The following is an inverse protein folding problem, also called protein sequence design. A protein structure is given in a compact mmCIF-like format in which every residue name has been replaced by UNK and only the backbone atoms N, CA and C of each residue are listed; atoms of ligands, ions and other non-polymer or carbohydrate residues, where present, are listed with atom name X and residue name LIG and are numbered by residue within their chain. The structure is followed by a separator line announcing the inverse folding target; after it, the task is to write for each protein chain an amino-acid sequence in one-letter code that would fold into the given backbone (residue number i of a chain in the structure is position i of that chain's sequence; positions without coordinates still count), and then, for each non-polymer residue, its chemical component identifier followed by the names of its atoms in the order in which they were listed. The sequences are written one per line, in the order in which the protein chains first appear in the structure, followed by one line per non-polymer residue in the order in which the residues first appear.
data_IF_881429885822
#
_entry.id   IF_881429885822
#
_cell.length_a   1.000
_cell.length_b   1.000
_cell.length_c   1.000
_cell.angle_alpha   90.00
_cell.angle_beta   90.00
_cell.angle_gamma   90.00
#
_symmetry.space_group_name_H-M   'P 1'
#
loop_
_entity.id
_entity.type
_entity.pdbx_description
1 polymer ?
#
# COMPACT_ATOMS: atom_id res chain seq x y z
N UNK A 1 4.72 -11.72 12.77
CA UNK A 1 5.31 -10.57 11.67
C UNK A 1 5.46 -10.65 10.14
N UNK A 2 5.65 -9.79 9.50
CA UNK A 2 5.92 -9.66 8.24
C UNK A 2 7.12 -9.10 7.45
N UNK A 3 7.56 -9.80 6.86
CA UNK A 3 8.45 -9.25 5.62
C UNK A 3 8.22 -8.75 4.59
N UNK A 4 7.94 -7.56 4.27
CA UNK A 4 6.96 -7.65 2.72
C UNK A 4 7.83 -6.75 1.78
N UNK A 5 9.23 -7.01 2.24
CA UNK A 5 10.05 -6.40 0.66
C UNK A 5 9.81 -5.07 0.22
N UNK A 6 9.74 -5.14 -0.92
CA UNK A 6 9.41 -3.88 -1.71
C UNK A 6 7.50 -3.90 -2.19
N UNK A 7 6.72 -4.61 -1.01
CA UNK A 7 4.88 -4.87 -1.32
C UNK A 7 4.74 -3.78 -0.90
N UNK A 8 5.04 -3.48 0.74
CA UNK A 8 4.41 -2.85 1.36
C UNK A 8 4.70 -1.98 2.25
N UNK A 9 5.06 -0.30 2.12
CA UNK A 9 5.77 0.34 2.89
C UNK A 9 4.75 0.87 3.75
N UNK A 10 5.31 2.15 5.03
CA UNK A 10 4.41 3.08 5.38
C UNK A 10 3.82 4.42 4.41
N UNK A 11 2.51 4.18 4.70
CA UNK A 11 2.09 5.47 3.58
C UNK A 11 1.63 4.61 2.68
N UNK A 12 2.14 3.06 1.54
CA UNK A 12 1.85 2.91 0.04
C UNK A 12 2.60 1.56 -0.02
N UNK A 13 1.97 1.00 -1.16
CA UNK A 13 2.55 -0.12 -1.95
C UNK A 13 4.18 0.26 -2.56
N UNK A 14 4.71 -0.64 -2.60
CA UNK A 14 5.66 -0.09 -3.59
C UNK A 14 5.64 0.45 -4.88
N UNK A 15 6.78 0.96 -5.57
CA UNK A 15 6.92 1.52 -6.82
C UNK A 15 6.02 0.46 -7.75
N UNK A 16 5.26 1.52 -8.58
CA UNK A 16 4.94 0.30 -9.92
C UNK A 16 5.30 0.76 -11.22
N UNK A 17 5.18 0.30 -12.23
CA UNK A 17 5.68 0.79 -13.96
C UNK A 17 4.25 0.86 -14.50
N UNK A 18 3.25 0.18 -14.33
CA UNK A 18 2.08 0.63 -14.80
C UNK A 18 0.94 0.67 -13.89
N UNK A 19 -0.06 1.08 -14.92
CA UNK A 19 -1.75 0.72 -14.38
C UNK A 19 -1.97 -0.53 -13.67
N UNK A 20 -1.79 -1.15 -14.43
CA UNK A 20 -1.62 -2.74 -14.30
C UNK A 20 -1.44 -3.22 -13.60
N UNK A 21 0.33 -3.10 -12.98
CA UNK A 21 0.87 -3.73 -11.92
C UNK A 21 0.35 -2.80 -10.49
N UNK A 22 -0.25 -1.38 -10.60
CA UNK A 22 -1.12 -0.95 -9.51
C UNK A 22 -1.74 -1.62 -9.24
N UNK A 23 -2.61 -1.89 -10.20
CA UNK A 23 -4.08 -2.74 -9.49
C UNK A 23 -3.75 -4.10 -9.03
N UNK A 24 -2.54 -4.74 -9.59
CA UNK A 24 -2.18 -6.19 -8.75
C UNK A 24 -1.98 -6.13 -7.70
N UNK A 25 -0.71 -4.85 -7.47
CA UNK A 25 -0.33 -4.94 -6.26
C UNK A 25 -1.72 -4.25 -5.15
N UNK A 26 -2.33 -3.63 -5.36
CA UNK A 26 -3.34 -3.35 -4.04
C UNK A 26 -3.68 -4.73 -4.53
N UNK A 27 -4.46 -5.70 -5.33
CA UNK A 27 -4.85 -6.86 -5.06
C UNK A 27 -4.24 -7.39 -3.90
N UNK A 28 -3.25 -7.64 -4.28
CA UNK A 28 -2.42 -8.49 -3.12
C UNK A 28 -2.32 -8.40 -1.70
N UNK A 29 -1.73 -6.60 -1.96
CA UNK A 29 -2.04 -6.14 -0.79
C UNK A 29 -3.62 -6.20 0.34
N UNK A 30 -4.44 -5.81 -0.46
CA UNK A 30 -5.86 -6.55 0.26
C UNK A 30 -6.55 -7.75 0.42
N UNK A 31 -5.68 -8.88 -0.31
CA UNK A 31 -6.15 -10.26 -0.12
C UNK A 31 -5.38 -10.74 0.41
N UNK A 32 -4.17 -10.27 0.65
CA UNK A 32 -3.08 -11.01 1.25
C UNK A 32 -2.69 -11.15 2.70
N UNK A 33 -2.40 -9.29 2.81
CA UNK A 33 -1.85 -8.87 3.56
C UNK A 33 -2.84 -8.38 4.68
N UNK A 34 -3.95 -7.85 4.15
CA UNK A 34 -4.92 -7.18 5.15
C UNK A 34 -6.27 -8.28 5.98
N UNK A 35 -5.95 -9.43 5.02
CA UNK A 35 -6.06 -10.54 6.54
C UNK A 35 -5.59 -11.26 7.47
N UNK A 36 -3.97 -10.57 7.76
CA UNK A 36 -3.31 -10.84 8.62
C UNK A 36 -3.88 -10.01 9.74
N UNK A 37 -3.60 -10.16 11.54
CA UNK A 37 -3.86 -9.45 12.18
C UNK A 37 -3.49 -8.40 12.42
N UNK A 38 -4.20 -7.07 12.92
CA UNK A 38 -3.63 -5.82 12.98
C UNK A 38 -2.36 -5.63 13.75
N UNK A 39 -2.48 -5.77 14.74
CA UNK A 39 -1.25 -6.07 15.37
C UNK A 39 0.32 -6.66 14.91
N UNK A 40 0.48 -7.27 13.21
CA UNK A 40 1.05 -7.49 12.73
C UNK A 40 2.31 -6.38 12.27
N UNK A 41 3.71 -6.26 12.87
CA UNK A 41 4.41 -5.61 12.31
C UNK A 41 4.99 -5.95 10.94
N UNK A 42 5.06 -4.81 10.33
CA UNK A 42 5.42 -4.99 8.68
C UNK A 42 6.79 -4.25 8.53
N UNK A 43 7.41 -5.33 8.22
CA UNK A 43 9.46 -4.84 7.87
C UNK A 43 9.19 -4.78 6.40
N UNK A 44 9.26 -3.55 5.86
CA UNK A 44 9.55 -3.28 4.82
C UNK A 44 11.13 -3.91 4.18
N UNK A 45 11.82 -3.43 2.81
CA UNK A 45 12.79 -3.86 2.36
C UNK A 45 13.93 -2.50 2.85
N UNK A 46 13.12 -1.58 3.41
CA UNK A 46 13.62 -0.29 3.32
C UNK A 46 12.81 0.65 4.12
N UNK A 47 13.41 1.59 4.62
CA UNK A 47 12.86 2.29 5.92
C UNK A 47 12.17 1.75 7.13
N UNK A 48 10.81 2.89 7.83
CA UNK A 48 10.90 2.63 8.57
C UNK A 48 9.54 1.33 8.88
N UNK A 49 9.46 0.48 9.89
CA UNK A 49 8.52 -0.53 10.04
C UNK A 49 6.86 0.23 10.26
N UNK A 50 5.94 -0.52 9.72
CA UNK A 50 4.55 -0.16 9.83
C UNK A 50 3.76 -1.46 10.90
N UNK A 51 2.59 -1.84 10.65
CA UNK A 51 1.37 -2.23 11.30
C UNK A 51 0.67 -2.66 10.32
N UNK A 52 -0.25 -3.89 9.89
CA UNK A 52 -1.22 -3.96 9.20
C UNK A 52 -2.47 -2.97 9.82
N UNK A 53 -2.39 -2.56 11.17
CA UNK A 53 -3.52 -1.59 11.24
C UNK A 53 -3.39 -0.16 10.17
N UNK A 54 -2.66 0.51 10.88
CA UNK A 54 -2.13 1.70 10.27
C UNK A 54 -1.84 1.79 8.65
N UNK A 55 -1.58 0.67 8.01
CA UNK A 55 -1.92 0.02 6.55
C UNK A 55 -2.87 0.31 6.18
N UNK A 56 -3.74 -0.35 6.91
CA UNK A 56 -5.46 0.01 6.36
C UNK A 56 -6.22 0.78 6.67
N UNK A 57 -5.49 1.68 7.78
CA UNK A 57 -6.10 3.12 8.14
C UNK A 57 -6.17 3.85 6.76
N UNK A 58 -4.65 4.05 6.37
CA UNK A 58 -3.99 4.52 4.93
C UNK A 58 -4.75 4.74 4.20
N UNK A 59 -4.79 2.72 3.56
CA UNK A 59 -5.21 2.77 2.93
C UNK A 59 -7.32 2.95 1.86
N UNK A 60 -7.47 2.74 3.60
CA UNK A 60 -9.27 3.41 4.01
C UNK A 60 -9.44 5.22 3.10
N UNK A 61 -8.39 5.71 3.38
CA UNK A 61 -8.43 7.39 3.42
C UNK A 61 -8.44 6.89 1.40
N UNK A 62 -7.14 6.52 1.50
CA UNK A 62 -6.59 6.66 0.36
C UNK A 62 -8.21 6.22 -0.78
N UNK A 63 -8.68 4.78 -0.55
CA UNK A 63 -9.32 4.08 -1.18
C UNK A 63 -11.18 4.99 -1.39
N UNK A 64 -10.92 5.74 -0.90
CA UNK A 64 -12.42 7.35 -0.77
C UNK A 64 -12.36 8.15 -1.84
N UNK A 65 -10.99 8.06 -2.27
CA UNK A 65 -10.84 9.52 -2.97
C UNK A 65 -10.64 9.17 -4.43
N UNK A 66 -11.25 9.98 -5.66
CA UNK A 66 -11.25 9.37 -6.66
C UNK A 66 -9.78 9.43 -7.44
N UNK A 67 -9.26 8.32 -8.29
CA UNK A 67 -8.29 8.44 -8.98
C UNK A 67 -7.85 8.71 -10.17
N UNK A 68 -6.55 8.63 -10.79
CA UNK A 68 -6.76 8.66 -12.13
C UNK A 68 -6.65 7.16 -13.00
N UNK A 69 -7.17 6.94 -13.55
CA UNK A 69 -7.30 5.54 -14.19
C UNK A 69 -6.45 4.87 -14.41
N UNK A 70 -5.32 5.34 -14.25
CA UNK A 70 -3.79 5.45 -15.04
C UNK A 70 -2.77 5.44 -14.03
N UNK A 71 -3.41 5.37 -12.48
CA UNK A 71 -2.41 5.67 -11.47
C UNK A 71 -1.56 4.27 -11.68
N UNK A 72 -0.25 5.48 -11.52
CA UNK A 72 1.23 4.13 -11.17
C UNK A 72 2.44 5.31 -10.83
N UNK A 73 3.16 4.08 -10.67
CA UNK A 73 4.29 4.42 -10.16
C UNK A 73 4.78 4.95 -8.55
N UNK A 74 4.81 6.11 -7.87
CA UNK A 74 5.57 6.28 -6.40
C UNK A 74 3.64 6.56 -5.83
N UNK A 75 3.36 5.67 -5.83
CA UNK A 75 1.70 5.82 -5.31
C UNK A 75 1.89 6.02 -3.52
N UNK A 76 1.56 6.80 -3.05
CA UNK A 76 1.26 7.28 -2.12
C UNK A 76 -0.26 7.38 -1.01
N UNK A 77 -0.50 6.40 -0.07
CA UNK A 77 -1.79 6.82 0.26
C UNK A 77 -2.30 7.96 1.57
N UNK A 78 -1.10 8.95 2.22
CA UNK A 78 -1.16 10.02 3.18
C UNK A 78 -1.48 11.75 2.30
N UNK A 79 -0.69 11.22 1.06
CA UNK A 79 -1.47 12.57 -0.21
C UNK A 79 -2.23 12.48 -0.64
N UNK A 80 -2.99 13.26 -1.56
CA UNK A 80 -3.35 13.44 -2.87
C UNK A 80 -2.57 13.18 -3.90
N UNK A 81 -2.75 12.39 -4.92
CA UNK A 81 -2.32 12.14 -6.37
C UNK A 81 -2.20 13.42 -6.94
N UNK A 82 -1.34 13.84 -7.35
CA UNK A 82 -1.24 15.35 -8.63
C UNK A 82 -2.39 14.74 -9.63
N UNK A 83 -3.25 15.39 -9.85
CA UNK A 83 -4.08 15.37 -11.50
C UNK A 83 -2.97 15.62 -12.30
#
# INVERSE_FOLDING_TARGET
YLIAGDTLFPGGPGKTQSPADFRRIIESITQRLFVLPDETKVFPGHGEATTIKEAKQQYEVFSTRPHDPNLCGDVVWDKPQSA
#
